data_IF_763492363166
#
_entry.id   IF_763492363166
#
_cell.length_a   1.000
_cell.length_b   1.000
_cell.length_c   1.000
_cell.angle_alpha   90.00
_cell.angle_beta   90.00
_cell.angle_gamma   90.00
#
_symmetry.space_group_name_H-M   'P 1'
#
loop_
_entity.id
_entity.type
_entity.pdbx_description
1 polymer ?
#
# COMPACT_ATOMS: atom_id res chain seq x y z
N UNK A 1 -18.66 -6.54 -7.56
CA UNK A 1 -17.37 -7.69 -7.84
C UNK A 1 -16.93 -8.18 -7.37
N UNK A 2 -17.34 -9.11 -6.38
CA UNK A 2 -16.35 -9.65 -5.49
C UNK A 2 -15.05 -9.99 -6.34
N UNK A 3 -13.86 -9.86 -5.72
CA UNK A 3 -12.51 -10.44 -5.87
C UNK A 3 -12.95 -11.71 -5.92
N UNK A 4 -12.28 -12.53 -6.65
CA UNK A 4 -12.06 -14.02 -6.31
C UNK A 4 -11.13 -14.54 -5.47
N UNK A 5 -11.21 -14.70 -4.97
CA UNK A 5 -10.41 -15.33 -2.83
C UNK A 5 -10.01 -16.29 -3.38
N UNK A 6 -8.85 -16.72 -3.75
CA UNK A 6 -8.18 -17.93 -4.31
C UNK A 6 -8.00 -18.73 -3.41
N UNK A 7 -8.86 -19.26 -2.85
CA UNK A 7 -8.36 -19.84 -1.48
C UNK A 7 -7.48 -21.11 -1.82
N UNK A 8 -6.47 -20.81 -1.19
CA UNK A 8 -5.42 -21.24 -1.06
C UNK A 8 -5.05 -22.38 -0.03
N UNK A 9 -5.07 -23.61 0.39
CA UNK A 9 -5.76 -24.74 1.18
C UNK A 9 -4.43 -24.79 2.18
N UNK A 10 -3.54 -24.27 2.52
CA UNK A 10 -2.24 -25.11 3.06
C UNK A 10 -1.86 -23.36 4.15
N UNK A 11 -2.93 -22.81 4.73
CA UNK A 11 -2.66 -21.72 6.01
C UNK A 11 -2.14 -22.38 7.30
N UNK A 12 -1.40 -22.06 8.14
CA UNK A 12 -1.13 -22.61 8.81
C UNK A 12 -0.99 -21.69 10.40
N UNK A 13 -1.57 -22.16 11.12
CA UNK A 13 -0.98 -21.44 12.55
C UNK A 13 -0.06 -21.82 12.81
N UNK A 14 1.64 -21.10 13.41
CA UNK A 14 2.70 -21.62 13.47
C UNK A 14 2.72 -20.90 14.94
N UNK A 15 2.07 -20.14 15.85
CA UNK A 15 2.03 -20.06 17.23
C UNK A 15 0.41 -19.68 17.44
N UNK A 16 0.12 -19.57 18.44
CA UNK A 16 -1.19 -18.93 18.85
C UNK A 16 -1.07 -17.41 19.50
N UNK A 17 0.16 -17.00 19.94
CA UNK A 17 0.40 -15.46 20.09
C UNK A 17 2.13 -15.12 19.54
N UNK A 18 2.44 -14.99 18.77
CA UNK A 18 4.19 -14.52 18.81
C UNK A 18 3.90 -13.38 19.84
N UNK A 19 5.04 -13.64 20.63
CA UNK A 19 5.86 -13.39 21.79
C UNK A 19 6.60 -12.38 21.27
N UNK A 20 7.77 -12.57 20.04
CA UNK A 20 8.85 -11.95 19.96
C UNK A 20 9.10 -11.57 18.09
N UNK A 21 9.96 -11.14 17.58
CA UNK A 21 9.99 -10.30 15.68
C UNK A 21 9.99 -12.00 15.24
N UNK A 22 10.45 -12.65 15.98
CA UNK A 22 10.95 -13.72 14.95
C UNK A 22 10.26 -15.04 15.36
N UNK A 23 9.11 -15.01 16.07
CA UNK A 23 8.07 -16.09 16.44
C UNK A 23 7.05 -15.68 15.51
N UNK A 24 6.83 -16.82 14.15
CA UNK A 24 5.46 -17.04 13.66
C UNK A 24 4.55 -17.07 14.32
N UNK A 25 3.71 -16.00 13.94
CA UNK A 25 2.21 -16.22 14.52
C UNK A 25 1.40 -16.95 13.33
N UNK A 26 1.36 -16.62 12.03
CA UNK A 26 1.25 -17.30 10.88
C UNK A 26 2.07 -17.85 10.11
N UNK A 27 1.74 -18.90 9.20
CA UNK A 27 2.71 -18.57 8.12
C UNK A 27 1.53 -19.61 6.74
N UNK A 28 2.33 -20.11 5.73
CA UNK A 28 1.57 -20.47 4.47
C UNK A 28 3.10 -20.79 3.71
N UNK A 29 3.03 -22.04 2.93
CA UNK A 29 3.69 -22.88 2.22
C UNK A 29 3.21 -22.41 0.54
N UNK A 30 4.95 -22.26 -0.07
CA UNK A 30 4.41 -21.64 -1.76
C UNK A 30 5.06 -22.90 -1.97
N UNK A 31 4.03 -23.73 -2.09
CA UNK A 31 4.35 -25.57 -2.78
C UNK A 31 5.25 -25.57 -3.83
N UNK A 32 5.08 -24.44 -5.17
CA UNK A 32 5.98 -24.20 -6.30
C UNK A 32 7.11 -23.45 -5.83
N UNK A 33 7.45 -23.10 -4.59
CA UNK A 33 8.84 -22.66 -4.63
C UNK A 33 10.01 -23.21 -3.94
N UNK A 34 9.48 -23.98 -3.10
CA UNK A 34 10.11 -24.51 -2.10
C UNK A 34 10.52 -23.59 -0.76
N UNK A 35 9.34 -22.43 -0.77
CA UNK A 35 9.74 -21.53 0.17
C UNK A 35 8.44 -21.31 1.47
N UNK A 36 8.54 -20.93 2.45
CA UNK A 36 7.78 -20.52 3.76
C UNK A 36 7.45 -18.82 3.49
N UNK A 37 5.74 -18.62 3.74
CA UNK A 37 6.38 -16.93 4.01
C UNK A 37 5.43 -17.11 5.74
N UNK A 38 6.16 -16.85 6.70
CA UNK A 38 5.85 -16.21 8.22
C UNK A 38 5.42 -14.75 8.35
N UNK A 39 4.54 -14.78 9.14
CA UNK A 39 4.66 -13.21 9.86
C UNK A 39 4.49 -13.41 11.18
N UNK A 40 4.98 -12.74 11.95
CA UNK A 40 5.04 -12.36 13.40
C UNK A 40 4.50 -11.51 14.06
N UNK A 41 3.78 -10.79 13.45
CA UNK A 41 2.18 -9.41 13.47
C UNK A 41 1.14 -9.33 12.76
N UNK A 42 1.27 -9.47 11.76
CA UNK A 42 0.26 -9.09 10.52
C UNK A 42 -0.78 -10.42 11.14
N UNK A 43 -2.40 -10.06 10.72
CA UNK A 43 -3.94 -11.05 11.32
C UNK A 43 -3.88 -12.12 10.28
N UNK A 44 -3.45 -11.98 8.74
CA UNK A 44 -3.20 -12.87 7.84
C UNK A 44 -1.99 -12.99 6.94
N UNK A 45 -1.92 -14.20 6.64
CA UNK A 45 -0.67 -14.68 5.85
C UNK A 45 -0.98 -13.97 4.21
N UNK A 46 0.27 -13.05 3.82
CA UNK A 46 -0.48 -12.42 2.73
C UNK A 46 -0.21 -13.50 1.40
N UNK A 47 -1.57 -13.47 0.54
CA UNK A 47 -1.15 -14.63 -0.51
C UNK A 47 -0.43 -14.20 -1.96
N UNK A 48 0.50 -15.22 -2.06
CA UNK A 48 1.86 -14.75 -2.88
C UNK A 48 2.61 -13.84 -3.09
N UNK A 49 3.92 -13.77 -2.34
CA UNK A 49 5.07 -12.82 -2.42
C UNK A 49 5.04 -12.63 -4.32
N UNK A 50 5.08 -11.26 -5.03
CA UNK A 50 5.84 -10.91 -6.04
C UNK A 50 7.48 -11.26 -5.64
N UNK A 51 7.53 -12.80 -6.30
CA UNK A 51 8.89 -13.25 -6.29
C UNK A 51 9.55 -13.05 -7.82
N UNK A 52 11.05 -12.74 -7.90
CA UNK A 52 12.04 -13.02 -9.08
C UNK A 52 12.00 -11.60 -10.08
N UNK A 53 12.50 -12.11 -11.35
CA UNK A 53 12.17 -10.98 -12.44
C UNK A 53 10.62 -10.61 -13.17
N UNK A 54 9.77 -9.86 -12.96
CA UNK A 54 8.41 -9.79 -13.52
C UNK A 54 8.34 -8.52 -14.29
N UNK A 55 7.58 -9.03 -15.30
CA UNK A 55 6.89 -8.14 -16.31
C UNK A 55 6.24 -7.66 -15.87
N UNK A 56 6.03 -5.86 -15.34
CA UNK A 56 4.94 -5.34 -14.98
C UNK A 56 4.29 -4.37 -15.72
N UNK A 57 2.52 -4.95 -16.25
CA UNK A 57 1.87 -4.11 -17.02
C UNK A 57 0.60 -3.42 -16.05
N UNK A 58 -0.08 -2.32 -16.86
CA UNK A 58 -1.34 -2.10 -16.78
C UNK A 58 -2.34 -2.99 -17.05
N UNK A 59 -3.74 -3.24 -15.72
CA UNK A 59 -3.97 -4.14 -16.07
C UNK A 59 -5.44 -3.03 -16.31
N UNK A 60 -6.63 -4.17 -16.73
CA UNK A 60 -7.80 -2.99 -17.12
C UNK A 60 -8.24 -1.90 -15.96
N UNK A 61 -8.16 -1.93 -14.63
CA UNK A 61 -8.45 -1.43 -13.67
C UNK A 61 -7.31 -0.35 -13.69
N UNK A 62 -6.31 -0.04 -14.51
CA UNK A 62 -5.52 0.62 -14.62
C UNK A 62 -4.37 1.43 -13.45
N UNK A 63 -4.05 -0.14 -12.80
CA UNK A 63 -3.39 -0.38 -11.98
C UNK A 63 -2.14 -2.03 -11.89
N UNK A 64 -1.08 -1.64 -11.28
CA UNK A 64 -0.18 -3.09 -12.04
C UNK A 64 -0.22 -4.67 -10.81
N UNK A 65 -2.00 -4.76 -11.02
CA UNK A 65 -2.24 -5.80 -10.38
C UNK A 65 -1.33 -6.05 -9.13
N UNK A 66 -0.59 -7.89 -8.95
CA UNK A 66 0.12 -8.04 -7.88
C UNK A 66 1.62 -7.40 -7.58
N UNK A 67 1.69 -6.61 -8.58
CA UNK A 67 2.86 -5.41 -8.12
C UNK A 67 2.55 -4.23 -8.09
N UNK A 68 1.41 -3.53 -7.97
CA UNK A 68 0.81 -2.22 -7.72
C UNK A 68 0.98 -2.13 -5.94
N UNK A 69 1.95 -1.14 -5.40
CA UNK A 69 2.88 -0.78 -4.08
C UNK A 69 1.21 -0.39 -3.32
N UNK A 70 0.48 0.37 -3.95
CA UNK A 70 -0.53 0.52 -3.51
C UNK A 70 -2.21 -0.60 -2.76
N UNK A 71 -1.87 -1.62 -3.45
CA UNK A 71 -2.75 -2.79 -3.48
C UNK A 71 -1.95 -4.27 -2.67
N UNK A 72 -0.45 -3.95 -2.53
CA UNK A 72 0.04 -5.40 -2.20
C UNK A 72 1.42 -5.19 -1.44
N UNK A 73 1.62 -5.96 -0.19
CA UNK A 73 3.08 -5.12 0.23
C UNK A 73 4.37 -6.05 -0.42
N UNK A 74 5.34 -5.16 -0.65
CA UNK A 74 6.50 -5.18 -1.65
C UNK A 74 7.49 -5.26 -0.53
N UNK A 75 8.62 -5.88 -1.25
CA UNK A 75 9.93 -6.34 -0.90
C UNK A 75 10.69 -5.28 -0.14
N UNK A 76 11.11 -4.91 0.95
CA UNK A 76 11.79 -3.63 1.57
C UNK A 76 12.66 -3.35 0.76
N UNK A 77 12.62 -2.10 0.75
CA UNK A 77 13.73 -1.20 0.07
C UNK A 77 14.37 0.15 1.27
N UNK A 78 15.28 0.02 2.09
CA UNK A 78 15.06 1.34 2.34
C UNK A 78 14.98 2.70 1.72
N UNK A 79 15.25 2.65 0.61
CA UNK A 79 14.89 4.38 0.03
C UNK A 79 13.19 4.49 -0.44
N UNK A 80 12.44 3.05 -0.14
CA UNK A 80 11.00 3.33 -0.28
C UNK A 80 10.33 3.13 0.82
N UNK A 81 10.97 2.76 1.76
CA UNK A 81 10.47 2.26 3.41
C UNK A 81 8.99 3.08 3.82
N UNK A 82 8.51 4.30 3.36
CA UNK A 82 7.39 4.29 3.00
C UNK A 82 6.52 3.81 2.76
N UNK A 83 6.34 3.01 1.62
CA UNK A 83 5.86 2.06 0.47
C UNK A 83 4.66 0.93 1.82
N UNK A 84 5.82 0.88 3.16
CA UNK A 84 4.72 -0.11 4.20
C UNK A 84 4.29 0.05 4.96
N UNK A 85 3.94 1.96 4.65
CA UNK A 85 2.99 2.34 5.41
C UNK A 85 1.55 2.89 4.50
N UNK A 86 2.27 2.31 3.37
CA UNK A 86 0.62 2.52 2.73
C UNK A 86 -0.62 1.85 2.95
N UNK A 87 -2.10 2.40 3.47
CA UNK A 87 -2.73 2.14 4.24
C UNK A 87 -3.47 1.14 2.76
N UNK A 88 -4.38 0.28 3.34
CA UNK A 88 -5.54 -0.99 2.99
C UNK A 88 -6.81 -0.06 2.08
N UNK A 89 -7.38 0.95 2.94
CA UNK A 89 -8.49 1.62 2.88
C UNK A 89 -9.66 1.01 3.83
N UNK A 90 -9.23 0.88 5.49
CA UNK A 90 -10.39 0.98 6.46
C UNK A 90 -10.65 1.96 6.77
N UNK A 91 -10.97 3.32 6.04
CA UNK A 91 -11.87 4.76 6.63
C UNK A 91 -13.06 4.67 6.35
N UNK A 92 -13.40 4.88 7.77
CA UNK A 92 -15.31 5.27 7.59
C UNK A 92 -15.51 6.29 6.25
N UNK A 93 -17.17 6.11 6.52
CA UNK A 93 -17.84 6.42 5.62
C UNK A 93 -17.22 8.31 5.46
N UNK A 94 -16.99 8.89 5.92
CA UNK A 94 -16.80 10.18 6.14
C UNK A 94 -15.57 10.87 6.36
N UNK A 95 -14.28 9.77 5.76
CA UNK A 95 -12.85 9.98 6.32
C UNK A 95 -12.21 10.69 4.86
N UNK A 96 -11.76 12.16 4.88
CA UNK A 96 -11.41 12.92 3.78
C UNK A 96 -10.45 11.78 2.80
N UNK A 97 -9.88 11.39 3.19
CA UNK A 97 -8.92 10.21 2.30
C UNK A 97 -10.13 9.39 1.94
N UNK A 98 -10.83 9.11 1.55
CA UNK A 98 -11.60 7.93 1.29
C UNK A 98 -11.87 8.03 0.08
N UNK A 99 -11.99 9.15 -0.76
CA UNK A 99 -11.89 9.42 -2.11
C UNK A 99 -10.83 9.30 -2.92
N UNK A 100 -9.73 8.90 -1.96
CA UNK A 100 -7.93 8.28 -2.89
C UNK A 100 -8.15 7.16 -2.43
N UNK A 101 -9.22 6.44 -2.06
CA UNK A 101 -9.31 4.54 -2.55
C UNK A 101 -10.21 4.49 -3.77
N UNK A 102 -11.25 5.48 -3.45
CA UNK A 102 -12.61 4.11 -4.81
C UNK A 102 -11.98 4.64 -6.09
N UNK A 103 -12.31 3.61 -6.91
CA UNK A 103 -12.01 3.82 -8.42
C UNK A 103 -13.58 4.64 -9.01
N UNK A 104 -13.09 4.85 -10.41
CA UNK A 104 -13.90 5.74 -11.56
C UNK A 104 -14.63 4.73 -12.11
N UNK A 105 -15.72 5.22 -12.81
CA UNK A 105 -16.63 4.42 -12.98
C UNK A 105 -16.74 5.05 -14.95
N UNK A 106 -17.35 4.38 -15.68
CA UNK A 106 -18.22 5.02 -17.31
C UNK A 106 -18.95 6.36 -16.63
N UNK A 107 -19.38 5.82 -15.27
CA UNK A 107 -20.56 7.37 -15.21
C UNK A 107 -19.47 8.39 -14.80
N UNK A 108 -18.24 8.58 -14.40
CA UNK A 108 -17.61 9.65 -14.06
C UNK A 108 -16.84 9.86 -15.11
N UNK A 109 -16.97 9.39 -16.08
CA UNK A 109 -16.86 10.34 -17.35
C UNK A 109 -17.79 10.81 -18.27
N UNK A 110 -17.87 12.44 -18.73
CA UNK A 110 -19.03 13.05 -19.37
C UNK A 110 -18.37 13.67 -20.99
N UNK A 111 -18.65 13.06 -21.86
CA UNK A 111 -18.47 13.97 -23.00
C UNK A 111 -18.56 15.56 -23.18
N UNK A 112 -17.87 16.55 -23.90
CA UNK A 112 -17.62 17.67 -24.13
C UNK A 112 -18.90 18.47 -24.85
N UNK A 113 -19.35 17.14 -25.78
CA UNK A 113 -20.23 17.39 -26.87
C UNK A 113 -21.13 16.64 -27.12
N UNK A 114 -22.13 16.53 -26.24
CA UNK A 114 -22.81 15.54 -27.35
C UNK A 114 -23.54 15.51 -28.73
N UNK A 115 -23.11 16.54 -29.52
CA UNK A 115 -23.69 16.59 -30.89
C UNK A 115 -22.43 16.18 -31.70
N UNK A 116 -21.04 16.04 -31.41
CA UNK A 116 -20.10 15.69 -31.65
C UNK A 116 -20.10 14.23 -32.71
N UNK A 117 -19.79 14.57 -34.09
CA UNK A 117 -19.46 13.31 -35.16
C UNK A 117 -18.53 12.45 -34.35
N UNK A 118 -17.54 12.61 -33.97
CA UNK A 118 -16.27 12.07 -33.52
C UNK A 118 -16.50 11.85 -31.64
N UNK A 119 -16.64 10.70 -31.14
CA UNK A 119 -17.22 10.81 -30.03
C UNK A 119 -16.20 10.19 -28.86
N UNK A 120 -14.83 10.98 -28.43
CA UNK A 120 -13.62 10.32 -28.19
C UNK A 120 -13.28 11.07 -26.83
N UNK A 121 -13.72 12.52 -26.89
CA UNK A 121 -13.35 13.59 -25.86
C UNK A 121 -14.11 14.15 -24.69
N UNK A 122 -13.72 13.71 -23.57
CA UNK A 122 -14.60 14.48 -22.27
C UNK A 122 -13.71 14.52 -21.06
N UNK A 123 -14.55 15.36 -19.71
CA UNK A 123 -13.98 15.40 -18.64
C UNK A 123 -14.66 14.86 -17.27
N UNK A 124 -13.78 14.31 -16.31
CA UNK A 124 -14.58 13.79 -15.22
C UNK A 124 -15.40 14.51 -14.87
N UNK A 125 -16.69 14.02 -14.64
CA UNK A 125 -17.56 14.88 -13.89
C UNK A 125 -17.32 15.68 -12.26
N UNK A 126 -17.55 16.95 -12.37
CA UNK A 126 -16.93 17.82 -11.60
C UNK A 126 -17.23 17.85 -10.06
N UNK A 127 -18.42 16.80 -9.23
CA UNK A 127 -18.74 16.12 -8.20
C UNK A 127 -17.54 14.74 -8.13
N UNK A 128 -17.26 14.59 -8.71
CA UNK A 128 -15.97 13.57 -8.71
C UNK A 128 -14.86 13.63 -8.30
N UNK A 129 -14.57 14.36 -9.66
CA UNK A 129 -13.53 15.52 -9.10
C UNK A 129 -13.04 15.94 -7.97
N UNK A 130 -14.26 17.00 -7.71
CA UNK A 130 -14.35 17.56 -6.30
C UNK A 130 -14.03 16.56 -4.83
N UNK A 131 -14.82 15.26 -4.80
CA UNK A 131 -14.34 14.80 -3.95
C UNK A 131 -12.68 14.36 -3.95
N UNK A 132 -11.93 13.55 -5.38
CA UNK A 132 -11.12 13.75 -5.15
C UNK A 132 -9.91 14.89 -4.76
N UNK A 133 -10.31 15.74 -5.49
CA UNK A 133 -9.46 17.49 -4.94
C UNK A 133 -9.52 17.41 -3.94
N UNK A 134 -10.75 17.18 -2.97
CA UNK A 134 -10.25 17.07 -1.30
C UNK A 134 -9.74 16.08 -0.53
N UNK A 135 -9.78 14.90 -1.39
CA UNK A 135 -8.61 13.78 -0.44
C UNK A 135 -7.29 14.34 -0.55
N UNK A 136 -7.21 14.70 -2.61
CA UNK A 136 -5.44 15.45 -2.17
C UNK A 136 -5.22 16.44 -1.31
N UNK A 137 -6.44 17.32 -0.95
CA UNK A 137 -5.66 17.95 -0.47
C UNK A 137 -5.93 18.23 0.94
N UNK A 138 -6.70 17.11 1.98
CA UNK A 138 -6.93 16.78 2.88
C UNK A 138 -5.16 16.14 3.31
N UNK A 139 -4.21 15.35 2.18
CA UNK A 139 -3.41 14.84 1.89
C UNK A 139 -2.22 15.97 2.03
N UNK A 140 -2.54 16.92 1.31
CA UNK A 140 -1.55 18.09 1.49
C UNK A 140 -1.49 19.05 2.44
N UNK A 141 -2.19 19.24 3.13
CA UNK A 141 -2.64 19.76 4.35
C UNK A 141 -1.97 19.12 5.79
N UNK A 142 -1.95 17.77 5.41
CA UNK A 142 -0.75 16.82 6.24
C UNK A 142 0.57 17.38 6.16
N UNK A 143 1.15 17.21 5.27
CA UNK A 143 2.38 17.78 4.85
C UNK A 143 3.11 19.44 5.60
N UNK A 144 1.94 20.49 5.14
CA UNK A 144 2.34 21.23 5.70
C UNK A 144 3.11 21.57 7.13
N UNK A 145 2.37 20.70 8.02
CA UNK A 145 2.80 20.65 9.45
C UNK A 145 4.18 20.21 10.16
N UNK A 146 4.72 19.84 9.27
CA UNK A 146 6.13 18.65 9.52
C UNK A 146 7.26 18.77 9.37
N UNK A 147 7.91 19.12 10.10
CA UNK A 147 9.50 19.32 10.19
C UNK A 147 10.29 18.03 9.85
N UNK A 148 10.84 17.93 9.02
CA UNK A 148 11.60 16.92 8.41
C UNK A 148 12.88 17.74 8.01
N UNK A 149 13.95 16.68 7.54
CA UNK A 149 15.36 17.03 6.76
C UNK A 149 14.82 17.56 5.37
N UNK A 150 15.95 18.50 5.08
CA UNK A 150 16.14 19.21 3.87
C UNK A 150 15.33 18.31 2.43
N UNK A 151 16.33 17.22 2.47
CA UNK A 151 16.16 15.98 0.96
C UNK A 151 14.97 15.50 0.81
N UNK A 152 13.68 15.23 2.57
CA UNK A 152 12.92 14.47 2.41
C UNK A 152 11.57 16.20 2.30
N UNK A 153 11.74 17.20 2.54
CA UNK A 153 10.86 18.52 2.45
C UNK A 153 11.37 18.33 0.94
N UNK A 154 12.18 18.43 -0.31
CA UNK A 154 12.14 18.56 -1.28
C UNK A 154 11.60 17.42 -2.18
N UNK A 155 11.59 16.06 -1.42
CA UNK A 155 10.83 15.03 -2.09
C UNK A 155 9.24 15.38 -1.87
N UNK A 156 8.91 15.75 -0.60
CA UNK A 156 7.32 16.31 -0.12
C UNK A 156 6.81 17.10 -1.30
N UNK A 157 8.13 18.19 -1.27
CA UNK A 157 7.52 19.29 -2.20
C UNK A 157 7.28 18.63 -3.74
N UNK A 158 7.92 17.89 -4.36
CA UNK A 158 7.77 17.13 -5.37
C UNK A 158 6.84 16.60 -5.83
N UNK A 159 6.35 15.59 -4.79
CA UNK A 159 4.82 15.04 -4.99
C UNK A 159 3.36 16.09 -5.11
N UNK A 160 3.63 17.32 -4.20
CA UNK A 160 2.94 18.18 -4.14
C UNK A 160 2.47 18.84 -5.45
N UNK A 161 3.93 19.41 -6.30
CA UNK A 161 3.70 20.13 -7.61
C UNK A 161 3.41 18.83 -8.80
N UNK A 162 3.68 17.30 -8.45
CA UNK A 162 2.84 16.35 -9.11
C UNK A 162 1.51 16.65 -9.28
N UNK A 163 1.07 16.14 -7.79
CA UNK A 163 -0.51 16.39 -7.59
C UNK A 163 -0.87 17.47 -8.17
N UNK A 164 -0.45 18.73 -7.60
CA UNK A 164 -1.22 19.94 -8.39
C UNK A 164 -1.33 19.76 -9.84
N UNK A 165 -0.34 19.53 -10.69
CA UNK A 165 -0.45 19.24 -12.16
C UNK A 165 -1.74 18.20 -12.57
N UNK A 166 -1.61 17.20 -12.01
CA UNK A 166 -2.48 15.79 -12.29
C UNK A 166 -4.28 16.74 -12.03
N UNK A 167 -4.18 16.70 -10.99
CA UNK A 167 -5.54 17.56 -10.92
C UNK A 167 -5.84 18.88 -11.88
N UNK A 168 -4.99 19.68 -12.26
CA UNK A 168 -5.23 20.82 -13.20
C UNK A 168 -5.84 20.06 -14.31
N UNK A 169 -4.43 19.38 -14.60
CA UNK A 169 -5.23 17.91 -16.23
C UNK A 169 -6.72 17.47 -15.97
N UNK A 170 -7.17 17.24 -14.75
CA UNK A 170 -8.11 16.24 -14.72
C UNK A 170 -9.34 17.57 -14.53
N UNK A 171 -9.13 18.52 -14.26
CA UNK A 171 -10.48 19.51 -13.97
C UNK A 171 -10.47 20.02 -15.77
N UNK A 172 -9.35 20.59 -16.29
CA UNK A 172 -8.93 21.61 -17.62
C UNK A 172 -9.22 20.71 -18.65
N UNK A 173 -8.22 19.72 -19.16
CA UNK A 173 -7.91 19.08 -19.84
C UNK A 173 -8.96 18.22 -20.69
N UNK A 174 -9.29 18.28 -21.55
CA UNK A 174 -10.44 17.08 -21.97
C UNK A 174 -9.80 15.71 -22.82
N UNK A 175 -10.25 14.81 -22.27
CA UNK A 175 -9.66 13.70 -22.61
C UNK A 175 -10.06 12.46 -22.99
N UNK A 176 -9.76 11.52 -23.49
CA UNK A 176 -10.33 10.08 -23.30
C UNK A 176 -10.44 9.56 -22.60
N UNK A 177 -11.57 8.57 -22.61
CA UNK A 177 -11.68 7.78 -20.83
C UNK A 177 -10.80 7.09 -20.37
N UNK A 178 -9.74 6.25 -21.53
CA UNK A 178 -8.79 6.11 -21.00
C UNK A 178 -7.83 6.97 -20.05
N UNK A 179 -7.67 7.81 -20.96
CA UNK A 179 -6.60 8.96 -20.15
C UNK A 179 -7.17 9.43 -19.19
N UNK A 180 -8.26 9.81 -18.65
CA UNK A 180 -8.95 10.54 -17.81
C UNK A 180 -8.66 8.96 -16.67
N UNK A 181 -8.89 7.78 -16.99
CA UNK A 181 -8.82 6.85 -15.86
C UNK A 181 -7.23 6.86 -15.08
N UNK A 182 -6.49 6.75 -15.96
CA UNK A 182 -4.91 6.90 -16.05
C UNK A 182 -4.54 8.22 -14.80
N UNK A 183 -5.21 9.42 -15.41
CA UNK A 183 -4.86 10.51 -14.65
C UNK A 183 -5.29 10.50 -13.07
N UNK A 184 -6.52 9.61 -13.24
CA UNK A 184 -6.94 9.65 -12.02
C UNK A 184 -6.33 8.48 -11.11
N UNK A 185 -5.73 7.43 -11.53
CA UNK A 185 -5.05 6.70 -10.92
C UNK A 185 -3.67 6.90 -10.39
N UNK A 186 -3.15 8.00 -11.16
CA UNK A 186 -2.09 8.15 -11.03
C UNK A 186 -1.86 9.35 -10.23
N UNK A 187 -3.27 10.21 -9.85
CA UNK A 187 -3.30 11.34 -9.19
C UNK A 187 -3.42 10.43 -7.47
N UNK A 188 -4.29 9.25 -7.84
CA UNK A 188 -4.54 8.63 -6.84
C UNK A 188 -3.37 7.98 -5.89
N UNK A 189 -2.02 7.63 -6.46
CA UNK A 189 -0.75 7.33 -6.66
C UNK A 189 0.32 8.10 -5.73
N UNK A 190 0.24 9.20 -6.43
CA UNK A 190 1.14 10.08 -5.80
C UNK A 190 0.12 10.83 -4.50
N UNK A 191 -0.39 10.50 -4.30
CA UNK A 191 -1.37 11.63 -2.75
C UNK A 191 -1.55 10.36 -2.16
N UNK A 192 -1.29 9.24 -2.03
CA UNK A 192 -1.35 7.68 -0.98
C UNK A 192 -0.09 7.50 -0.73
N UNK A 193 0.62 7.77 -1.88
CA UNK A 193 2.58 7.79 -1.55
C UNK A 193 2.83 8.89 -0.34
N UNK A 194 2.64 10.06 -0.70
CA UNK A 194 2.79 11.39 0.12
C UNK A 194 1.93 11.43 1.06
N UNK A 195 0.53 10.37 1.62
CA UNK A 195 0.75 10.55 2.84
C UNK A 195 0.99 9.59 3.48
N UNK A 196 1.34 8.06 2.96
CA UNK A 196 2.56 6.93 3.64
C UNK A 196 4.04 7.58 3.75
N UNK A 197 4.38 8.48 2.96
CA UNK A 197 5.34 9.03 3.53
C UNK A 197 5.61 10.11 4.41
N UNK A 198 4.23 10.97 5.32
CA UNK A 198 4.33 11.30 6.03
C UNK A 198 4.67 10.63 7.59
N UNK A 199 3.45 9.88 7.26
CA UNK A 199 3.19 8.46 8.36
C UNK A 199 4.32 8.28 8.99
N UNK A 200 4.75 7.59 7.54
CA UNK A 200 6.03 6.47 8.23
C UNK A 200 7.19 7.63 9.13
N UNK A 201 7.64 8.74 8.03
CA UNK A 201 8.42 10.06 8.81
C UNK A 201 8.37 10.59 9.99
N UNK A 202 6.56 10.71 10.24
CA UNK A 202 6.41 11.65 11.68
C UNK A 202 5.91 10.56 13.15
N UNK A 203 5.55 9.22 12.54
CA UNK A 203 5.05 8.20 13.24
C UNK A 203 6.13 7.33 13.34
N UNK A 204 5.91 5.82 12.64
CA UNK A 204 6.46 4.79 12.10
C UNK A 204 8.06 4.86 12.56
N UNK A 205 8.57 5.76 11.85
CA UNK A 205 10.33 5.99 11.58
C UNK A 205 10.81 6.26 13.56
N UNK A 206 9.74 6.98 13.64
CA UNK A 206 10.27 7.26 15.66
C UNK A 206 10.09 6.08 16.35
N UNK A 207 8.84 5.41 16.00
CA UNK A 207 8.78 4.20 16.77
C UNK A 207 9.62 3.06 16.68
N UNK A 208 10.20 2.73 15.59
CA UNK A 208 11.26 2.11 15.58
C UNK A 208 12.70 2.61 15.92
N UNK A 209 12.56 3.58 15.91
CA UNK A 209 13.86 3.77 16.74
C UNK A 209 13.90 4.32 18.34
N UNK A 210 12.71 3.92 18.69
CA UNK A 210 12.76 3.75 19.93
C UNK A 210 13.71 2.89 20.71
N UNK A 211 14.90 2.71 21.88
CA UNK A 211 15.59 1.96 22.38
C UNK A 211 14.20 0.75 23.09
N UNK A 212 14.69 -0.57 22.74
CA UNK A 212 13.90 -1.76 23.70
C UNK A 212 13.71 -1.61 25.17
N UNK A 213 14.48 -1.51 25.65
CA UNK A 213 14.36 -0.59 27.10
C UNK A 213 12.99 0.01 27.31
N UNK A 214 12.64 0.75 26.43
CA UNK A 214 12.27 2.27 26.93
C UNK A 214 10.16 1.60 26.27
N UNK A 215 10.39 1.12 25.60
CA UNK A 215 8.50 0.81 24.94
C UNK A 215 8.38 -0.40 24.60
N UNK A 216 7.19 -1.19 25.19
CA UNK A 216 6.86 -2.07 24.22
C UNK A 216 6.76 -2.24 22.72
N UNK A 217 6.23 -3.54 22.43
CA UNK A 217 6.16 -3.36 20.97
C UNK A 217 4.79 -3.21 20.87
N UNK A 218 4.31 -1.87 19.63
CA UNK A 218 2.73 -1.34 19.13
C UNK A 218 2.12 -2.92 18.75
N UNK A 219 1.06 -2.49 18.84
CA UNK A 219 -0.40 -3.73 18.49
C UNK A 219 0.23 -3.53 16.91
N UNK A 220 -0.11 -4.27 15.84
CA UNK A 220 -0.27 -3.98 14.81
C UNK A 220 -1.40 -3.20 13.88
N UNK A 221 -0.90 -2.76 13.26
CA UNK A 221 -1.58 -1.66 12.07
C UNK A 221 -2.18 -2.76 11.56
N UNK A 222 -3.31 -3.37 11.10
CA UNK A 222 -3.89 -4.08 10.22
C UNK A 222 -4.64 -3.16 8.94
N UNK A 223 -4.34 -1.45 8.85
CA UNK A 223 -4.61 -0.86 8.21
C UNK A 223 -3.32 -0.76 7.14
N UNK A 224 -1.86 -0.97 7.83
CA UNK A 224 -1.26 -1.09 6.78
C UNK A 224 -1.10 -2.12 5.46
N UNK A 225 -0.06 -1.92 4.16
CA UNK A 225 0.49 -3.11 3.97
C UNK A 225 1.25 -3.66 3.74
N UNK A 226 2.15 -2.77 5.25
CA UNK A 226 3.22 -3.50 5.30
C UNK A 226 4.42 -4.21 4.17
N UNK A 227 5.47 -4.90 4.39
CA UNK A 227 6.69 -5.37 3.76
C UNK A 227 6.92 -6.64 3.91
N UNK A 228 7.41 -7.54 3.09
CA UNK A 228 8.53 -8.37 3.05
C UNK A 228 9.88 -8.25 2.96
N UNK A 229 10.31 -8.57 4.25
CA UNK A 229 12.00 -8.39 4.80
C UNK A 229 12.53 -9.81 5.29
N UNK A 230 13.99 -10.14 4.96
CA UNK A 230 14.83 -11.56 5.46
C UNK A 230 15.67 -10.43 6.68
N UNK A 231 15.78 -9.22 6.54
CA UNK A 231 16.65 -8.47 7.40
C UNK A 231 16.18 -8.50 8.71
N UNK A 232 17.34 -8.93 9.60
CA UNK A 232 16.67 -9.23 10.94
C UNK A 232 16.30 -7.93 12.07
N UNK A 233 16.87 -6.96 11.41
CA UNK A 233 16.61 -5.35 11.68
C UNK A 233 15.47 -4.93 11.22
N UNK A 234 14.82 -5.03 10.44
CA UNK A 234 14.07 -4.55 9.65
C UNK A 234 12.59 -5.42 9.85
N UNK A 235 12.53 -6.51 9.96
CA UNK A 235 11.79 -7.73 10.99
C UNK A 235 11.21 -7.04 12.49
N UNK A 236 12.70 -6.61 13.00
CA UNK A 236 12.88 -6.40 14.50
C UNK A 236 11.96 -4.88 14.81
N UNK A 237 12.42 -3.91 13.55
CA UNK A 237 11.93 -2.70 13.72
C UNK A 237 10.26 -2.51 13.40
N UNK A 238 10.10 -3.44 12.49
CA UNK A 238 8.42 -3.09 11.84
C UNK A 238 8.22 -3.92 13.02
N UNK A 239 8.20 -5.24 13.72
CA UNK A 239 7.28 -5.83 14.30
C UNK A 239 7.22 -4.83 15.48
N UNK A 240 8.15 -4.02 15.85
CA UNK A 240 8.37 -2.67 17.08
C UNK A 240 7.20 -2.17 16.97
N UNK A 241 7.26 -1.38 15.45
CA UNK A 241 6.63 -0.21 15.49
C UNK A 241 5.28 -0.64 14.61
N UNK A 242 4.35 -1.80 14.97
CA UNK A 242 3.10 -2.06 14.78
C UNK A 242 2.93 -2.26 13.27
N UNK A 243 4.17 -2.24 12.21
CA UNK A 243 4.13 -2.62 10.99
C UNK A 243 3.46 -4.06 10.45
N UNK A 244 3.05 -4.27 9.96
CA UNK A 244 2.71 -6.01 9.13
C UNK A 244 4.17 -6.01 8.20
N UNK A 245 4.82 -7.25 8.74
CA UNK A 245 6.19 -7.54 8.29
C UNK A 245 5.93 -9.11 7.93
N UNK A 246 6.45 -9.79 6.60
CA UNK A 246 6.34 -10.89 6.57
C UNK A 246 8.11 -11.33 6.12
N UNK A 247 8.51 -12.62 5.98
CA UNK A 247 9.74 -12.97 5.83
C UNK A 247 9.58 -14.51 5.11
N UNK A 248 10.45 -14.30 4.44
CA UNK A 248 10.52 -15.41 2.92
C UNK A 248 11.38 -16.27 3.11
N UNK A 249 11.15 -17.22 3.75
CA UNK A 249 12.46 -18.27 4.48
C UNK A 249 12.43 -19.38 3.30
N UNK A 250 13.54 -20.03 3.48
CA UNK A 250 13.50 -21.75 2.07
C UNK A 250 13.32 -22.65 3.05
N UNK A 251 12.55 -23.39 2.69
CA UNK A 251 12.21 -25.20 3.17
C UNK A 251 13.50 -25.40 3.99
N UNK A 252 14.79 -25.13 3.75
CA UNK A 252 15.87 -26.10 3.95
C UNK A 252 16.22 -24.86 5.16
N UNK A 253 16.18 -23.79 5.62
CA UNK A 253 16.18 -23.38 6.77
C UNK A 253 15.39 -23.29 7.85
N UNK A 254 13.80 -24.33 7.60
CA UNK A 254 13.46 -24.08 8.77
C UNK A 254 13.75 -25.47 9.98
N UNK A 255 14.53 -26.12 9.69
CA UNK A 255 14.89 -26.77 10.71
C UNK A 255 15.00 -25.70 12.20
N UNK A 256 15.80 -24.65 11.84
CA UNK A 256 16.11 -23.62 12.94
C UNK A 256 14.66 -23.11 13.39
N UNK A 257 13.76 -23.29 12.95
CA UNK A 257 12.49 -22.20 13.17
C UNK A 257 11.09 -23.25 13.95
N UNK A 258 11.27 -22.45 14.99
CA UNK A 258 9.65 -23.21 16.15
C UNK A 258 8.55 -23.46 14.95
N UNK A 259 8.25 -24.72 14.22
CA UNK A 259 6.74 -24.61 13.76
C UNK A 259 6.17 -25.38 14.84
N UNK A 260 5.17 -25.09 15.28
CA UNK A 260 3.52 -26.21 15.54
C UNK A 260 2.91 -26.39 14.49
N UNK A 261 3.04 -26.95 13.44
CA UNK A 261 1.59 -27.61 12.59
C UNK A 261 0.50 -27.72 13.93
N UNK A 262 -0.49 -27.38 13.78
CA UNK A 262 -1.67 -27.89 13.96
C UNK A 262 -2.63 -28.63 12.14
N UNK A 263 -2.38 -29.14 12.90
CA UNK A 263 -3.25 -30.07 12.05
C UNK A 263 -5.04 -30.07 11.91
N UNK A 264 -5.80 -30.39 10.89
CA UNK A 264 -6.69 -29.79 10.74
C UNK A 264 -7.86 -30.61 11.84
#
# INVERSE_FOLDING_TARGET
MQCPVCYYSNTFIVIHTALRPFDGLYGTILDDLDMFVITPNANMVMPRPALGNREVYMCENYRYGFNDPLQWPQAFVPNYAHYACLCWCTLEVNDPLRPLYLGVTEYDWQEIDDFAIIKSLGRMRRSTFQRLQAGCKAVIETVTGVECSTVVTANMHGHIIMLEHLLVRLSDLPMSYQRMHLCHAETQHIARELHALVQYMTLYKLLMDVPESDAPPMPVDDGLVGAFSNDATTVQSFFKAGIPVWQIISIKELPGSLLTCISP
#
